data_IF_024218623196
#
_entry.id   IF_024218623196
#
_cell.length_a   1.000
_cell.length_b   1.000
_cell.length_c   1.000
_cell.angle_alpha   90.00
_cell.angle_beta   90.00
_cell.angle_gamma   90.00
#
_symmetry.space_group_name_H-M   'P 1'
#
loop_
_entity.id
_entity.type
_entity.pdbx_description
1 polymer ?
#
# COMPACT_ATOMS: atom_id res chain seq x y z
N UNK A 1 -16.64 -6.35 46.41
CA UNK A 1 -15.86 -5.94 45.74
C UNK A 1 -16.76 -5.73 44.30
N UNK A 2 -16.86 -4.73 43.98
CA UNK A 2 -17.37 -4.45 42.26
C UNK A 2 -16.56 -4.34 41.06
N UNK A 3 -16.08 -4.97 40.64
CA UNK A 3 -15.30 -4.99 39.38
C UNK A 3 -15.24 -3.42 38.85
N UNK A 4 -13.90 -2.84 38.90
CA UNK A 4 -13.82 -1.61 38.26
C UNK A 4 -13.82 -2.18 36.76
N UNK A 5 -15.03 -1.60 35.94
CA UNK A 5 -14.90 -1.52 34.68
C UNK A 5 -14.05 -0.65 34.13
N UNK A 6 -12.64 -0.94 33.77
CA UNK A 6 -11.73 -0.40 32.74
C UNK A 6 -12.41 0.62 31.49
N UNK A 7 -12.21 1.42 31.78
CA UNK A 7 -13.02 2.83 30.73
C UNK A 7 -11.75 2.23 29.56
N UNK A 8 -12.40 1.42 28.59
CA UNK A 8 -12.24 1.69 27.17
C UNK A 8 -12.02 2.75 26.41
N UNK A 9 -11.67 3.99 26.51
CA UNK A 9 -12.17 4.43 25.36
C UNK A 9 -11.79 4.33 24.00
N UNK A 10 -12.19 3.75 23.39
CA UNK A 10 -11.75 3.71 21.72
C UNK A 10 -11.24 4.88 21.37
N UNK A 11 -9.77 4.96 21.04
CA UNK A 11 -9.01 5.91 20.44
C UNK A 11 -9.85 6.07 19.28
N UNK A 12 -10.02 6.50 18.44
CA UNK A 12 -10.35 6.53 16.95
C UNK A 12 -9.73 5.96 16.58
N UNK A 13 -8.69 4.90 15.34
CA UNK A 13 -7.98 5.60 14.71
C UNK A 13 -7.65 6.19 13.34
N UNK A 14 -8.41 7.27 13.28
CA UNK A 14 -7.81 8.07 12.43
C UNK A 14 -6.68 9.14 13.30
N UNK A 15 -5.87 9.00 14.60
CA UNK A 15 -5.14 9.58 15.03
C UNK A 15 -4.10 8.98 14.23
N UNK A 16 -3.98 7.47 14.32
CA UNK A 16 -2.53 7.05 13.90
C UNK A 16 -2.28 7.44 12.01
N UNK A 17 -3.34 7.67 11.51
CA UNK A 17 -2.88 8.16 9.90
C UNK A 17 -3.07 10.09 10.20
N UNK A 18 -3.64 10.80 11.24
CA UNK A 18 -3.22 12.33 11.26
C UNK A 18 -1.79 12.33 11.22
N UNK A 19 -1.14 11.83 12.50
CA UNK A 19 -0.23 11.98 13.05
C UNK A 19 0.78 11.10 12.53
N UNK A 20 1.75 11.16 11.09
CA UNK A 20 2.82 10.84 10.88
C UNK A 20 3.77 10.07 11.99
N UNK A 21 3.91 8.88 12.07
CA UNK A 21 5.59 8.48 12.81
C UNK A 21 6.42 9.31 12.88
N UNK A 22 7.00 10.87 13.39
CA UNK A 22 7.97 11.18 13.47
C UNK A 22 9.06 10.67 14.14
N UNK A 23 9.96 10.05 13.57
CA UNK A 23 10.74 9.17 14.63
C UNK A 23 12.52 10.45 14.97
N UNK A 24 12.78 10.76 14.05
CA UNK A 24 13.86 11.59 14.11
C UNK A 24 13.83 12.87 13.35
N UNK A 25 14.03 14.09 14.36
CA UNK A 25 14.36 15.53 13.20
C UNK A 25 13.19 15.87 12.10
N UNK A 26 12.03 15.76 12.46
CA UNK A 26 11.37 15.71 11.61
C UNK A 26 10.59 14.43 10.52
N UNK A 27 11.57 13.39 10.46
CA UNK A 27 11.77 12.42 9.35
C UNK A 27 10.82 11.21 10.06
N UNK A 28 10.20 10.63 9.17
CA UNK A 28 9.40 9.82 9.27
C UNK A 28 10.30 8.02 9.27
N UNK A 29 10.03 7.34 9.98
CA UNK A 29 10.82 5.95 9.93
C UNK A 29 11.52 5.64 7.95
N UNK A 30 10.59 5.48 7.94
CA UNK A 30 10.61 5.16 5.60
C UNK A 30 11.25 5.79 5.52
N UNK A 31 11.48 7.40 5.47
CA UNK A 31 12.45 8.25 4.98
C UNK A 31 14.20 7.92 5.75
N UNK A 32 14.04 7.82 6.55
CA UNK A 32 15.28 7.15 7.33
C UNK A 32 15.85 5.96 7.01
N UNK A 33 15.06 4.94 6.40
CA UNK A 33 15.48 3.73 5.90
C UNK A 33 16.08 3.70 4.67
N UNK A 34 15.30 4.57 4.15
CA UNK A 34 15.32 5.46 2.64
C UNK A 34 16.96 5.90 2.23
N UNK A 35 16.94 7.19 3.30
CA UNK A 35 18.43 7.98 3.38
C UNK A 35 19.52 6.75 3.66
N UNK A 36 19.73 6.13 4.66
CA UNK A 36 20.34 5.00 4.49
C UNK A 36 20.43 4.11 3.56
N UNK A 37 20.15 3.64 2.97
CA UNK A 37 19.70 2.84 1.56
C UNK A 37 20.85 3.76 0.60
N UNK A 38 20.24 5.16 0.01
CA UNK A 38 20.88 5.78 -0.57
C UNK A 38 22.20 6.15 0.02
N UNK A 39 22.71 6.13 1.05
CA UNK A 39 23.89 6.65 1.66
C UNK A 39 24.95 5.56 0.98
N UNK A 40 24.21 4.25 1.36
CA UNK A 40 24.83 2.81 0.98
C UNK A 40 25.19 2.46 -0.38
N UNK A 41 23.91 3.28 -1.34
CA UNK A 41 24.26 3.00 -2.83
C UNK A 41 25.26 3.89 -3.38
N UNK A 42 25.25 5.20 -2.87
CA UNK A 42 26.08 6.33 -2.96
C UNK A 42 27.59 5.58 -2.66
N UNK A 43 28.01 5.01 -0.96
CA UNK A 43 29.33 5.20 -1.20
C UNK A 43 29.65 4.09 -1.72
N UNK A 44 29.04 3.14 -2.00
CA UNK A 44 28.84 1.68 -2.74
C UNK A 44 29.74 1.63 -4.14
N UNK A 45 29.25 2.69 -4.94
CA UNK A 45 29.54 2.97 -6.32
C UNK A 45 30.58 3.94 -6.15
N UNK A 46 30.99 5.24 -5.21
CA UNK A 46 32.01 5.89 -5.80
C UNK A 46 33.14 4.93 -4.87
N UNK A 47 32.95 3.94 -4.19
CA UNK A 47 34.00 2.99 -4.03
C UNK A 47 34.19 1.74 -4.94
N UNK A 48 33.10 1.45 -5.67
CA UNK A 48 33.29 0.52 -7.01
C UNK A 48 33.69 1.12 -8.26
N UNK A 49 33.44 2.65 -8.42
CA UNK A 49 34.28 3.70 -9.11
C UNK A 49 35.81 3.80 -8.90
N UNK A 50 36.09 3.92 -8.01
CA UNK A 50 37.38 4.20 -7.48
C UNK A 50 38.64 2.94 -7.48
N UNK A 51 37.33 1.56 -7.34
CA UNK A 51 38.78 0.44 -7.49
C UNK A 51 38.92 0.25 -8.98
N UNK A 52 37.75 0.32 -9.52
CA UNK A 52 37.63 0.12 -11.34
C UNK A 52 38.43 1.19 -12.52
N UNK A 53 38.72 2.26 -11.83
CA UNK A 53 39.01 2.98 -13.02
C UNK A 53 40.19 4.30 -12.46
N UNK A 54 40.25 4.13 -10.93
CA UNK A 54 41.38 4.99 -10.51
C UNK A 54 40.99 6.42 -10.75
N UNK A 55 39.60 7.09 -10.89
CA UNK A 55 39.32 8.26 -10.92
C UNK A 55 39.46 8.63 -9.74
N UNK A 56 39.48 10.02 -9.52
CA UNK A 56 39.91 11.01 -7.99
C UNK A 56 38.26 11.01 -7.35
N UNK A 57 38.55 10.93 -6.34
CA UNK A 57 37.42 11.15 -5.66
C UNK A 57 35.92 12.02 -5.83
N UNK A 58 36.79 13.58 -6.39
CA UNK A 58 36.22 14.21 -6.62
C UNK A 58 35.34 14.35 -8.16
N UNK A 59 36.08 13.54 -8.78
CA UNK A 59 35.25 13.27 -10.21
C UNK A 59 34.05 11.89 -9.97
N UNK A 60 34.23 10.80 -8.83
CA UNK A 60 33.02 9.67 -8.75
C UNK A 60 32.13 10.34 -8.22
N UNK A 61 32.05 11.53 -7.37
CA UNK A 61 30.82 12.34 -6.96
C UNK A 61 29.74 12.89 -7.85
N UNK A 62 30.02 12.94 -9.35
CA UNK A 62 29.47 13.77 -10.51
C UNK A 62 28.60 12.38 -10.73
N UNK A 63 29.00 11.17 -10.50
CA UNK A 63 27.97 10.06 -10.80
C UNK A 63 27.25 9.33 -9.91
N UNK A 64 27.84 9.67 -8.93
CA UNK A 64 27.23 8.84 -7.43
C UNK A 64 26.28 9.87 -7.57
N UNK A 65 26.17 10.98 -7.11
CA UNK A 65 24.76 11.83 -7.09
C UNK A 65 23.50 11.85 -7.85
N UNK A 66 23.57 11.62 -9.11
CA UNK A 66 22.58 11.18 -10.28
C UNK A 66 22.16 9.50 -10.09
N UNK A 67 22.85 8.86 -9.09
CA UNK A 67 22.60 7.07 -8.90
C UNK A 67 22.06 7.16 -7.79
N UNK A 68 22.25 8.15 -6.61
CA UNK A 68 21.59 8.35 -5.56
C UNK A 68 20.03 8.70 -5.26
N UNK A 69 19.37 9.98 -6.01
CA UNK A 69 18.79 10.70 -6.68
C UNK A 69 17.36 9.83 -6.60
N UNK A 70 17.27 8.21 -7.39
CA UNK A 70 16.37 7.72 -7.11
C UNK A 70 15.75 6.85 -6.05
N UNK A 71 17.11 6.43 -5.33
CA UNK A 71 16.71 5.60 -3.99
C UNK A 71 16.44 6.53 -3.42
N UNK A 72 16.43 8.04 -2.79
CA UNK A 72 15.61 8.90 -2.40
C UNK A 72 14.52 9.32 -3.10
N UNK A 73 14.39 9.73 -4.04
CA UNK A 73 12.77 9.64 -4.52
C UNK A 73 11.47 8.30 -4.51
N UNK A 74 12.46 7.21 -4.59
CA UNK A 74 11.16 6.21 -3.95
C UNK A 74 11.25 5.95 -2.59
N UNK A 75 11.59 6.59 -1.55
CA UNK A 75 11.80 6.79 -0.18
C UNK A 75 11.29 7.73 0.75
N UNK A 76 11.18 9.34 -0.11
CA UNK A 76 10.77 10.51 0.49
C UNK A 76 9.35 10.71 -0.82
N UNK A 77 8.92 10.47 -1.84
CA UNK A 77 8.02 10.97 -2.27
C UNK A 77 7.05 10.10 -1.53
N UNK A 78 5.86 11.23 -1.50
CA UNK A 78 4.67 10.12 -0.41
C UNK A 78 3.50 11.09 -1.30
N UNK A 79 2.17 10.27 -2.09
CA UNK A 79 1.70 10.98 -2.70
C UNK A 79 0.04 10.62 -2.21
N UNK A 80 -0.37 11.29 -1.42
CA UNK A 80 -1.72 11.79 -0.72
C UNK A 80 -1.23 10.59 0.35
N UNK A 81 -0.48 10.37 0.97
CA UNK A 81 -0.30 9.66 2.05
C UNK A 81 0.18 8.41 1.88
N UNK A 82 0.40 8.03 0.35
CA UNK A 82 0.47 6.36 0.24
C UNK A 82 1.92 6.31 -0.55
N UNK A 83 2.86 5.52 0.27
CA UNK A 83 3.84 5.46 -0.23
C UNK A 83 3.96 4.70 -2.46
N UNK A 84 5.20 5.00 -2.35
CA UNK A 84 5.46 4.82 -3.96
C UNK A 84 4.95 3.61 -4.64
N UNK A 85 5.11 2.51 -4.09
CA UNK A 85 5.42 1.54 -4.27
C UNK A 85 3.75 0.35 -3.88
N UNK A 86 3.22 1.40 -3.25
CA UNK A 86 1.80 1.18 -2.90
C UNK A 86 0.92 1.40 -4.06
N UNK A 87 1.47 3.10 -4.29
CA UNK A 87 0.94 3.38 -5.43
C UNK A 87 0.63 2.70 -6.67
N UNK A 88 2.26 1.98 -7.23
CA UNK A 88 2.00 1.22 -8.12
C UNK A 88 1.44 -0.26 -7.89
N UNK A 89 1.61 -0.49 -6.83
CA UNK A 89 0.53 -1.67 -6.62
C UNK A 89 -0.69 -1.57 -6.99
N UNK A 90 -1.36 -0.39 -6.84
CA UNK A 90 -2.51 -0.20 -6.96
C UNK A 90 -2.99 0.52 -8.49
N UNK A 91 -2.35 1.16 -9.31
CA UNK A 91 -2.16 1.09 -10.79
C UNK A 91 -2.29 -0.29 -11.36
N UNK A 92 -1.36 -0.99 -11.12
CA UNK A 92 -1.38 -2.32 -11.28
C UNK A 92 -2.23 -3.10 -11.01
N UNK A 93 -3.19 -3.17 -10.06
CA UNK A 93 -4.01 -4.11 -9.71
C UNK A 93 -5.51 -3.00 -10.39
N UNK A 94 -5.96 -1.70 -10.46
CA UNK A 94 -6.53 -1.09 -11.68
C UNK A 94 -6.36 -1.85 -12.89
N UNK A 95 -5.51 -1.91 -13.77
CA UNK A 95 -5.00 -2.00 -15.15
C UNK A 95 -5.19 -3.44 -15.07
N UNK A 96 -4.75 -4.14 -14.30
CA UNK A 96 -5.42 -5.92 -14.35
C UNK A 96 -6.81 -6.23 -14.17
N UNK A 97 -7.31 -5.22 -13.58
CA UNK A 97 -9.01 -5.06 -13.22
C UNK A 97 -9.72 -4.64 -14.42
N UNK A 98 -9.47 -3.55 -15.41
CA UNK A 98 -9.99 -2.55 -16.32
C UNK A 98 -11.30 -3.30 -16.77
N UNK A 99 -11.22 -4.86 -16.63
CA UNK A 99 -12.10 -5.98 -17.65
C UNK A 99 -13.51 -6.02 -16.78
N UNK A 100 -13.67 -5.53 -15.42
CA UNK A 100 -14.50 -6.13 -14.88
C UNK A 100 -16.04 -5.19 -14.99
N UNK A 101 -16.77 -5.53 -15.65
CA UNK A 101 -18.16 -4.79 -15.84
C UNK A 101 -18.40 -4.37 -14.90
N UNK A 102 -18.70 -2.98 -14.47
CA UNK A 102 -19.57 -1.66 -13.46
C UNK A 102 -21.09 -2.52 -13.27
N UNK A 103 -21.20 -3.69 -12.56
CA UNK A 103 -22.42 -4.49 -12.01
C UNK A 103 -23.56 -3.42 -12.06
N UNK A 104 -23.26 -1.70 -11.58
CA UNK A 104 -24.18 -1.02 -12.09
C UNK A 104 -24.18 -0.19 -12.77
N UNK A 105 -23.93 -0.46 -14.03
CA UNK A 105 -24.35 -0.04 -15.46
C UNK A 105 -25.26 -1.50 -16.20
N UNK A 106 -25.96 -1.05 -16.72
CA UNK A 106 -27.24 -1.99 -17.42
C UNK A 106 -26.32 -3.10 -18.11
N UNK A 107 -26.17 -4.07 -18.08
CA UNK A 107 -25.20 -5.35 -18.61
C UNK A 107 -25.70 -5.40 -20.46
N UNK A 108 -25.04 -5.36 -21.33
CA UNK A 108 -25.90 -5.36 -22.80
C UNK A 108 -26.13 -6.69 -23.07
N UNK A 109 -27.31 -7.37 -22.93
CA UNK A 109 -27.88 -8.99 -22.95
C UNK A 109 -27.19 -10.13 -23.48
N UNK A 110 -26.53 -10.04 -24.14
CA UNK A 110 -25.57 -10.95 -24.82
C UNK A 110 -23.90 -11.33 -24.53
N UNK A 111 -23.56 -10.85 -22.70
CA UNK A 111 -22.70 -11.36 -22.10
C UNK A 111 -23.22 -12.10 -20.96
N UNK A 112 -23.27 -13.70 -20.85
CA UNK A 112 -23.86 -14.38 -19.73
C UNK A 112 -23.28 -13.80 -18.10
N UNK A 113 -24.08 -14.16 -17.07
CA UNK A 113 -23.72 -13.93 -15.97
C UNK A 113 -22.53 -14.83 -15.51
N UNK A 114 -21.57 -14.03 -15.08
CA UNK A 114 -20.31 -14.12 -14.59
C UNK A 114 -20.19 -14.69 -13.21
N UNK A 115 -21.23 -13.90 -12.28
CA UNK A 115 -21.20 -14.37 -11.07
C UNK A 115 -22.50 -15.30 -10.87
N UNK A 116 -22.10 -16.14 -10.83
CA UNK A 116 -23.09 -17.15 -9.80
C UNK A 116 -22.80 -17.46 -8.71
N UNK A 117 -23.39 -17.11 -7.22
CA UNK A 117 -23.46 -17.47 -5.82
C UNK A 117 -24.10 -18.75 -6.13
N UNK A 118 -23.59 -19.63 -5.20
CA UNK A 118 -23.81 -20.77 -4.66
C UNK A 118 -25.04 -20.52 -3.66
N UNK A 119 -26.14 -20.89 -3.37
CA UNK A 119 -27.08 -19.98 -2.76
C UNK A 119 -26.67 -21.65 -1.91
N UNK A 120 -26.43 -21.45 -0.42
CA UNK A 120 -26.67 -22.80 0.04
C UNK A 120 -28.16 -22.72 0.49
N UNK A 121 -28.65 -24.38 -0.31
CA UNK A 121 -29.96 -24.58 -0.24
C UNK A 121 -30.59 -24.10 1.30
N UNK A 122 -31.05 -23.32 1.68
CA UNK A 122 -32.02 -23.20 2.72
C UNK A 122 -33.42 -23.94 2.81
N UNK A 123 -33.19 -25.00 3.65
CA UNK A 123 -34.31 -25.68 3.51
C UNK A 123 -36.14 -25.32 3.84
N UNK A 124 -36.36 -25.32 3.20
CA UNK A 124 -37.84 -24.38 3.00
C UNK A 124 -38.28 -25.23 4.20
N UNK A 125 -38.93 -24.22 5.61
CA UNK A 125 -39.88 -24.80 6.16
C UNK A 125 -41.32 -24.74 5.93
N UNK A 126 -41.62 -25.95 6.25
CA UNK A 126 -42.81 -26.66 5.49
C UNK A 126 -44.16 -25.23 6.62
N UNK A 127 -44.64 -24.72 6.25
CA UNK A 127 -45.94 -24.08 6.70
C UNK A 127 -47.06 -24.78 7.25
N UNK A 128 -47.11 -25.60 8.12
CA UNK A 128 -48.63 -26.31 8.27
C UNK A 128 -49.94 -25.55 7.30
N UNK A 129 -50.46 -26.64 7.03
CA UNK A 129 -51.96 -26.67 6.24
C UNK A 129 -52.64 -26.36 7.09
N UNK A 130 -53.40 -24.92 7.18
CA UNK A 130 -54.68 -25.08 7.71
C UNK A 130 -55.75 -25.70 7.07
N UNK A 131 -56.29 -26.73 7.88
CA UNK A 131 -57.60 -27.31 7.51
C UNK A 131 -58.84 -26.55 7.84
N UNK A 132 -59.37 -25.53 7.05
CA UNK A 132 -60.53 -25.14 7.01
C UNK A 132 -61.85 -26.32 6.29
N UNK A 133 -62.23 -27.16 7.15
CA UNK A 133 -63.58 -27.63 6.93
C UNK A 133 -63.99 -28.69 8.11
#
# INVERSE_FOLDING_TARGET
MKGANAMKIDINDDFDSAFQNEIFAGFTLKQCIAAGVGLLAGFGSAAALWYYTGLPIVQCTYIVVPVMVPFCVIGFFTYQGKSPVKLLKEMWFVHRTECISYQAAEQPENIGRVFIMRRRDIPKKKSPANKCQ
#
